data_IF_136991525095
#
_entry.id   IF_136991525095
#
_cell.length_a   1.000
_cell.length_b   1.000
_cell.length_c   1.000
_cell.angle_alpha   90.00
_cell.angle_beta   90.00
_cell.angle_gamma   90.00
#
_symmetry.space_group_name_H-M   'P 1'
#
loop_
_entity.id
_entity.type
_entity.pdbx_description
1 polymer ?
#
# COMPACT_ATOMS: atom_id res chain seq x y z
N UNK A 1 -0.18 9.70 26.63
CA UNK A 1 -0.57 10.01 25.08
C UNK A 1 -1.77 9.52 24.56
N UNK A 2 -2.22 9.92 23.26
CA UNK A 2 -3.52 9.52 22.99
C UNK A 2 -3.14 7.42 22.15
N UNK A 3 -4.38 6.74 23.20
CA UNK A 3 -4.30 5.61 22.19
C UNK A 3 -4.23 6.00 20.90
N UNK A 4 -3.01 4.62 20.47
CA UNK A 4 -2.99 4.15 18.63
C UNK A 4 -4.69 3.97 18.31
N UNK A 5 -4.99 4.25 17.12
CA UNK A 5 -5.77 3.79 16.37
C UNK A 5 -5.86 3.91 15.02
N UNK A 6 -6.38 2.57 14.08
CA UNK A 6 -6.62 1.90 13.18
C UNK A 6 -7.55 2.43 11.96
N UNK A 7 -7.34 3.14 10.59
CA UNK A 7 -8.46 3.94 10.35
C UNK A 7 -8.52 3.45 8.96
N UNK A 8 -9.40 2.97 7.97
CA UNK A 8 -9.17 2.55 6.68
C UNK A 8 -9.91 3.42 5.61
N UNK A 9 -9.14 4.08 4.76
CA UNK A 9 -10.00 5.24 4.08
C UNK A 9 -10.23 4.90 2.36
N UNK A 10 -11.16 5.73 2.01
CA UNK A 10 -11.85 5.55 0.86
C UNK A 10 -10.83 6.11 -0.18
N UNK A 11 -10.36 6.94 0.15
CA UNK A 11 -9.01 7.74 -1.59
C UNK A 11 -8.30 8.62 -0.17
N UNK A 12 -7.17 9.09 -1.45
CA UNK A 12 -6.00 10.03 -0.10
C UNK A 12 -7.12 11.28 0.14
N UNK A 13 -8.18 11.80 -0.43
CA UNK A 13 -8.50 12.92 0.21
C UNK A 13 -9.19 12.79 1.42
N UNK A 14 -9.00 11.52 2.13
CA UNK A 14 -9.38 11.43 3.39
C UNK A 14 -8.58 11.27 4.22
N UNK A 15 -7.41 11.91 3.69
CA UNK A 15 -5.86 12.02 4.69
C UNK A 15 -5.61 13.38 4.55
N UNK A 16 -5.46 14.15 5.74
CA UNK A 16 -4.76 15.42 5.65
C UNK A 16 -3.16 15.58 4.92
N UNK A 17 -3.54 16.52 4.15
CA UNK A 17 -2.18 16.76 2.74
C UNK A 17 -1.27 16.78 3.26
N UNK A 18 -1.15 17.53 4.65
CA UNK A 18 -0.03 18.34 5.30
C UNK A 18 0.55 17.26 6.06
N UNK A 19 -0.29 16.18 6.97
CA UNK A 19 0.64 14.87 7.31
C UNK A 19 0.88 14.01 6.53
N UNK A 20 0.27 13.45 5.59
CA UNK A 20 0.90 13.05 4.46
C UNK A 20 2.23 13.11 3.81
N UNK A 21 2.25 14.47 3.79
CA UNK A 21 3.80 14.94 3.29
C UNK A 21 4.13 14.97 4.17
N UNK A 22 4.33 14.93 5.32
CA UNK A 22 5.05 15.19 6.57
C UNK A 22 5.81 13.87 6.88
N UNK A 23 4.90 12.53 6.50
CA UNK A 23 5.24 11.34 7.04
C UNK A 23 6.50 11.32 5.31
N UNK A 24 6.21 11.25 4.71
CA UNK A 24 6.35 10.91 3.20
C UNK A 24 7.97 11.47 3.26
N UNK A 25 7.90 12.76 3.48
CA UNK A 25 9.42 13.61 3.47
C UNK A 25 10.17 12.76 4.80
N UNK A 26 9.91 12.76 5.94
CA UNK A 26 10.32 12.38 7.07
C UNK A 26 10.92 10.75 6.23
N UNK A 27 10.24 9.92 5.88
CA UNK A 27 10.86 8.76 5.36
C UNK A 27 11.74 8.59 4.17
N UNK A 28 11.53 9.81 3.68
CA UNK A 28 12.32 9.90 1.93
C UNK A 28 14.10 9.73 2.14
N UNK A 29 14.69 9.87 3.87
CA UNK A 29 15.89 10.13 4.26
C UNK A 29 16.92 11.03 3.20
N UNK A 30 16.28 11.49 2.17
CA UNK A 30 16.79 12.09 0.40
C UNK A 30 16.08 13.22 0.17
N UNK A 31 16.71 14.47 -0.56
CA UNK A 31 16.02 15.31 -0.69
C UNK A 31 15.30 15.21 -2.28
N UNK A 32 15.16 14.29 -3.06
CA UNK A 32 14.31 13.37 -4.02
C UNK A 32 13.11 13.01 -3.39
N UNK A 33 12.14 13.92 -2.97
CA UNK A 33 10.93 12.87 -2.17
C UNK A 33 10.12 12.08 -3.46
N UNK A 34 10.10 10.97 -3.59
CA UNK A 34 9.50 10.08 -4.03
C UNK A 34 7.97 10.79 -4.56
N UNK A 35 7.82 11.44 -6.04
CA UNK A 35 7.16 12.42 -6.72
C UNK A 35 5.81 11.80 -6.76
N UNK A 36 5.98 10.55 -7.31
CA UNK A 36 4.72 9.70 -7.22
C UNK A 36 3.96 9.04 -6.33
N UNK A 37 4.45 9.52 -4.77
CA UNK A 37 3.91 9.01 -3.59
C UNK A 37 3.42 10.45 -3.14
N UNK A 38 3.50 11.60 -3.61
CA UNK A 38 2.74 13.04 -3.07
C UNK A 38 1.56 12.88 -2.49
N UNK A 39 0.50 13.40 -2.19
CA UNK A 39 -0.54 13.76 -1.77
C UNK A 39 -1.21 13.94 -3.05
N UNK A 40 -0.78 15.23 -3.21
CA UNK A 40 -1.30 15.85 -4.75
C UNK A 40 -1.02 14.73 -5.95
N UNK A 41 -0.31 14.22 -6.09
CA UNK A 41 -0.02 13.72 -7.51
C UNK A 41 -1.15 12.49 -7.03
N UNK A 42 -1.07 11.83 -6.18
CA UNK A 42 -2.24 10.43 -5.98
C UNK A 42 -3.66 11.23 -6.10
N UNK A 43 -3.87 12.18 -5.17
CA UNK A 43 -5.64 12.55 -5.30
C UNK A 43 -5.86 13.29 -6.70
N UNK A 44 -5.12 13.97 -7.32
CA UNK A 44 -4.63 14.29 -8.95
C UNK A 44 -5.21 12.91 -9.33
N UNK A 45 -4.33 11.75 -9.53
CA UNK A 45 -5.11 10.68 -10.09
C UNK A 45 -6.46 10.39 -10.11
N UNK A 46 -6.97 10.28 -8.78
CA UNK A 46 -8.06 10.05 -8.46
C UNK A 46 -8.85 10.32 -9.00
N UNK A 47 -9.13 11.93 -8.98
CA UNK A 47 -9.83 13.04 -9.03
C UNK A 47 -10.07 13.22 -10.97
N UNK A 48 -8.99 12.74 -11.34
CA UNK A 48 -8.81 12.54 -13.25
C UNK A 48 -9.68 11.41 -13.78
N UNK A 49 -10.11 10.41 -12.85
CA UNK A 49 -10.72 9.42 -13.69
C UNK A 49 -9.45 8.07 -13.91
N UNK A 50 -7.93 8.47 -13.21
CA UNK A 50 -7.10 7.29 -13.91
C UNK A 50 -7.28 6.26 -12.99
N UNK A 51 -6.96 6.52 -11.83
CA UNK A 51 -6.97 5.51 -10.69
C UNK A 51 -8.26 5.06 -10.21
N UNK A 52 -9.64 4.83 -10.91
CA UNK A 52 -10.75 4.78 -10.43
C UNK A 52 -11.39 3.33 -10.50
N UNK A 53 -12.40 2.84 -9.93
CA UNK A 53 -12.99 1.32 -9.54
C UNK A 53 -13.32 1.00 -11.00
N UNK A 54 -13.47 1.64 -11.88
CA UNK A 54 -13.74 1.32 -13.39
C UNK A 54 -12.35 0.91 -13.98
N UNK A 55 -11.58 1.79 -13.88
CA UNK A 55 -9.87 1.14 -14.59
C UNK A 55 -9.54 0.74 -13.91
N UNK A 56 -9.92 -0.20 -12.90
CA UNK A 56 -10.21 -1.70 -11.97
C UNK A 56 -8.90 -1.03 -10.53
N UNK A 57 -8.62 0.04 -10.53
CA UNK A 57 -8.11 0.77 -9.24
C UNK A 57 -8.77 1.17 -8.29
N UNK A 58 -9.13 1.08 -6.79
CA UNK A 58 -10.06 1.18 -5.97
C UNK A 58 -8.85 1.59 -4.21
N UNK A 59 -8.85 2.94 -4.35
CA UNK A 59 -7.86 3.10 -3.13
C UNK A 59 -8.64 3.01 -1.60
N UNK A 60 -7.62 2.20 -1.00
CA UNK A 60 -7.89 1.83 0.06
C UNK A 60 -6.67 2.22 1.59
N UNK A 61 -6.34 3.23 1.62
CA UNK A 61 -5.37 3.54 2.14
C UNK A 61 -5.62 2.82 4.21
N UNK A 62 -4.48 2.53 4.35
CA UNK A 62 -4.84 2.42 5.84
C UNK A 62 -3.91 3.30 6.74
N UNK A 63 -4.74 3.59 7.43
CA UNK A 63 -3.69 4.87 8.80
C UNK A 63 -3.53 4.98 9.93
N UNK A 64 -2.65 4.93 10.95
CA UNK A 64 -2.49 4.94 11.91
C UNK A 64 -2.31 6.16 12.53
N UNK A 65 -2.92 6.55 14.14
CA UNK A 65 -3.41 7.56 14.55
C UNK A 65 -3.26 7.92 16.15
N UNK A 66 -2.76 8.71 16.43
CA UNK A 66 -2.91 8.71 18.10
C UNK A 66 -3.59 10.18 17.89
N UNK A 67 -5.29 10.16 18.34
CA UNK A 67 -5.80 11.02 18.49
C UNK A 67 -6.38 11.85 17.10
N UNK A 68 -5.51 13.20 16.28
CA UNK A 68 -5.77 13.67 15.04
C UNK A 68 -4.12 13.74 14.26
N UNK A 69 -3.32 13.16 15.02
CA UNK A 69 -2.02 12.63 14.52
C UNK A 69 -1.90 11.48 13.96
N UNK A 70 -1.66 11.62 12.85
CA UNK A 70 -1.52 10.44 11.60
C UNK A 70 0.00 9.99 11.90
N UNK A 71 0.54 9.00 12.45
CA UNK A 71 1.81 8.57 12.78
C UNK A 71 2.23 7.67 11.83
N UNK A 72 1.25 6.87 11.15
CA UNK A 72 1.63 5.85 10.00
C UNK A 72 0.80 5.97 8.77
N UNK A 73 1.16 5.34 7.36
CA UNK A 73 0.02 5.49 6.58
C UNK A 73 0.38 4.17 5.68
N UNK A 74 0.17 3.15 4.83
CA UNK A 74 0.17 2.60 3.98
C UNK A 74 -0.89 2.74 2.70
N UNK A 75 -0.78 3.57 2.01
CA UNK A 75 -1.17 3.67 0.64
C UNK A 75 -1.34 2.56 -0.05
N UNK A 76 -2.58 2.17 -0.21
CA UNK A 76 -3.11 0.76 -0.40
C UNK A 76 -3.84 0.74 -1.57
N UNK A 77 -4.22 0.27 -2.57
CA UNK A 77 -4.93 -0.37 -3.15
C UNK A 77 -5.70 -1.79 -3.68
N UNK A 78 -7.25 -1.19 -3.89
CA UNK A 78 -7.71 -3.01 -4.10
C UNK A 78 -8.01 -2.79 -5.71
N UNK A 79 -7.23 -4.38 -6.46
CA UNK A 79 -6.86 -4.07 -7.92
C UNK A 79 -7.71 -5.66 -8.59
N UNK A 80 -8.79 -5.23 -9.34
CA UNK A 80 -9.30 -5.97 -10.11
C UNK A 80 -9.24 -6.60 -10.86
N UNK A 81 -7.85 -5.90 -11.71
CA UNK A 81 -6.95 -6.86 -12.61
C UNK A 81 -5.49 -6.59 -12.60
N UNK A 82 -4.89 -7.16 -13.18
CA UNK A 82 -2.97 -6.96 -13.42
C UNK A 82 -2.74 -6.27 -14.15
N UNK A 83 -3.04 -5.49 -14.85
CA UNK A 83 -2.85 -4.41 -15.69
C UNK A 83 -2.88 -3.07 -15.07
N UNK A 84 -1.30 -2.52 -15.62
CA UNK A 84 -0.96 -1.47 -15.08
C UNK A 84 0.20 -1.61 -13.79
N UNK A 85 -0.22 -2.75 -13.18
CA UNK A 85 0.94 -3.20 -11.95
C UNK A 85 2.19 -3.27 -12.59
N UNK A 86 2.74 -3.51 -14.00
CA UNK A 86 3.92 -3.98 -14.39
C UNK A 86 5.05 -5.62 -13.70
N UNK A 87 3.63 -6.48 -13.35
CA UNK A 87 3.97 -7.23 -12.35
C UNK A 87 3.02 -8.78 -13.49
N UNK A 88 3.83 -9.95 -14.16
CA UNK A 88 2.94 -10.47 -14.60
C UNK A 88 2.72 -11.77 -13.88
N UNK A 89 1.74 -11.72 -13.00
CA UNK A 89 1.15 -12.36 -11.88
C UNK A 89 -0.18 -13.58 -12.18
N UNK A 90 -0.45 -13.29 -14.37
CA UNK A 90 -1.39 -14.43 -14.78
C UNK A 90 -1.51 -15.50 -14.39
N UNK A 91 0.13 -16.24 -14.16
CA UNK A 91 0.32 -17.91 -13.39
C UNK A 91 -0.90 -18.00 -12.33
N UNK A 92 -0.60 -16.91 -11.29
CA UNK A 92 -1.45 -17.14 -9.85
C UNK A 92 -2.68 -17.32 -10.31
N UNK A 93 -3.57 -16.04 -11.36
CA UNK A 93 -4.56 -16.08 -11.02
C UNK A 93 -5.42 -17.38 -12.16
N UNK A 94 -4.27 -17.87 -12.69
CA UNK A 94 -5.11 -18.98 -13.88
C UNK A 94 -5.04 -20.05 -12.63
N UNK A 95 -4.05 -20.06 -11.68
CA UNK A 95 -4.16 -21.30 -10.41
C UNK A 95 -5.20 -21.09 -10.05
N UNK A 96 -5.54 -19.82 -9.03
CA UNK A 96 -6.63 -19.73 -8.36
C UNK A 96 -8.12 -20.29 -9.13
N UNK A 97 -7.57 -19.49 -10.42
CA UNK A 97 -9.01 -20.41 -10.95
C UNK A 97 -9.05 -21.57 -11.39
N UNK A 98 -8.29 -22.63 -11.56
CA UNK A 98 -8.57 -24.31 -11.17
C UNK A 98 -8.83 -24.23 -9.90
N UNK A 99 -8.56 -24.13 -9.18
CA UNK A 99 -8.49 -24.21 -7.26
C UNK A 99 -10.06 -23.75 -7.00
N UNK A 100 -10.66 -23.20 -7.82
CA UNK A 100 -12.01 -22.53 -7.81
C UNK A 100 -11.89 -20.80 -6.90
N UNK A 101 -11.12 -20.34 -6.67
CA UNK A 101 -10.96 -19.24 -5.74
C UNK A 101 -10.99 -18.59 -6.94
N UNK A 102 -11.59 -16.98 -6.05
CA UNK A 102 -11.37 -15.74 -6.22
C UNK A 102 -10.27 -15.09 -6.41
N UNK A 103 -9.29 -14.72 -7.40
CA UNK A 103 -8.02 -14.02 -7.33
C UNK A 103 -8.11 -12.80 -7.44
N UNK A 104 -9.28 -12.08 -7.82
CA UNK A 104 -9.88 -10.38 -8.07
C UNK A 104 -10.61 -9.90 -7.17
N UNK A 105 -10.80 -8.83 -6.59
CA UNK A 105 -9.85 -7.91 -6.18
C UNK A 105 -8.89 -8.66 -5.40
N UNK A 106 -7.58 -8.22 -5.67
CA UNK A 106 -6.28 -8.03 -4.36
C UNK A 106 -6.09 -7.01 -4.03
N UNK A 107 -5.45 -6.98 -2.58
CA UNK A 107 -4.64 -5.97 -2.17
C UNK A 107 -3.22 -5.91 -2.89
N UNK A 108 -3.02 -4.38 -3.12
CA UNK A 108 -1.82 -4.02 -3.65
C UNK A 108 -1.12 -2.79 -3.22
N UNK A 109 0.18 -3.04 -2.80
CA UNK A 109 0.83 -1.84 -2.58
C UNK A 109 1.46 -1.38 -3.25
N UNK A 110 1.61 -0.44 -3.67
CA UNK A 110 2.31 0.52 -5.23
C UNK A 110 2.23 1.90 -5.43
N UNK A 111 3.03 2.42 -6.49
CA UNK A 111 2.50 3.44 -6.83
C UNK A 111 1.56 3.45 -7.80
N UNK A 112 0.57 4.12 -8.16
CA UNK A 112 -0.67 3.61 -9.00
C UNK A 112 0.05 4.30 -10.81
N UNK A 113 0.15 3.13 -11.60
CA UNK A 113 0.27 3.41 -13.08
C UNK A 113 1.32 3.77 -13.33
N UNK A 114 2.32 3.51 -12.07
CA UNK A 114 3.52 3.91 -12.25
C UNK A 114 4.93 2.64 -11.30
N UNK A 115 5.78 2.34 -12.24
CA UNK A 115 6.68 0.74 -11.99
C UNK A 115 7.93 1.66 -11.15
N UNK A 116 7.53 2.26 -9.91
CA UNK A 116 8.43 3.33 -9.74
C UNK A 116 9.19 2.73 -8.27
N UNK A 117 10.63 2.20 -7.93
CA UNK A 117 10.73 1.85 -6.18
C UNK A 117 11.25 2.67 -5.83
N UNK A 118 10.46 1.99 -3.78
CA UNK A 118 10.43 2.91 -2.87
C UNK A 118 9.08 3.10 -2.33
N UNK A 119 8.15 1.60 -2.93
CA UNK A 119 6.98 1.43 -2.48
C UNK A 119 7.61 1.12 -0.14
N UNK A 120 6.68 1.60 0.81
CA UNK A 120 6.92 1.69 2.17
C UNK A 120 5.50 2.23 2.61
N UNK A 121 5.81 1.53 3.73
CA UNK A 121 4.97 2.16 5.12
C UNK A 121 5.40 3.39 5.42
N UNK A 122 5.02 5.00 5.47
CA UNK A 122 5.76 5.97 5.74
C UNK A 122 4.88 6.32 7.57
N UNK A 123 5.88 5.92 8.09
CA UNK A 123 6.09 5.83 9.66
C UNK A 123 6.56 7.24 10.38
N UNK A 124 5.94 7.86 11.09
CA UNK A 124 6.65 9.09 11.98
C UNK A 124 8.35 8.83 12.45
N UNK A 125 9.65 9.34 12.81
CA UNK A 125 10.83 8.34 13.09
C UNK A 125 10.44 8.79 14.61
N UNK A 126 9.39 9.06 14.96
CA UNK A 126 9.44 9.37 16.56
C UNK A 126 8.62 8.26 17.06
N UNK A 127 8.09 7.05 15.79
CA UNK A 127 7.50 5.71 16.56
C UNK A 127 8.14 4.87 16.56
N UNK A 128 8.30 3.65 16.74
CA UNK A 128 9.03 1.98 16.48
C UNK A 128 8.40 1.56 15.16
N UNK A 129 9.34 1.49 13.60
CA UNK A 129 9.31 1.65 12.66
C UNK A 129 9.08 -0.34 12.48
N UNK A 130 9.86 -0.89 13.10
CA UNK A 130 9.24 -2.27 12.97
C UNK A 130 8.13 -2.68 13.68
N UNK A 131 7.34 -2.36 14.67
CA UNK A 131 6.62 -2.46 15.41
C UNK A 131 5.11 -2.39 14.89
N UNK A 132 4.86 -1.15 14.23
CA UNK A 132 4.34 -0.69 13.64
C UNK A 132 3.87 -0.70 12.33
N UNK A 133 5.06 -1.52 11.41
CA UNK A 133 4.98 -2.33 10.68
C UNK A 133 4.55 -3.35 10.50
N UNK A 134 5.17 -4.09 11.31
CA UNK A 134 4.30 -5.78 11.79
C UNK A 134 2.64 -5.53 12.40
N UNK A 135 2.15 -4.50 12.76
CA UNK A 135 0.89 -3.96 13.50
C UNK A 135 -0.15 -3.87 12.06
N UNK A 136 0.44 -3.22 11.31
CA UNK A 136 0.12 -2.65 10.12
C UNK A 136 -0.39 -3.96 8.94
N UNK A 137 0.66 -5.02 8.68
CA UNK A 137 0.81 -5.97 8.33
C UNK A 137 -0.39 -7.04 9.01
N UNK A 138 -0.57 -7.12 9.82
CA UNK A 138 -1.19 -7.90 10.98
C UNK A 138 -3.11 -7.45 10.43
N UNK A 139 -2.85 -5.74 10.81
CA UNK A 139 -4.07 -5.25 10.33
C UNK A 139 -4.68 -5.12 8.89
N UNK A 140 -4.14 -5.71 7.46
CA UNK A 140 -4.05 -5.66 6.70
C UNK A 140 -4.21 -7.01 6.88
N UNK A 141 -3.86 -8.21 6.77
CA UNK A 141 -4.47 -9.39 6.61
C UNK A 141 -5.39 -9.69 7.64
N UNK A 142 -6.06 -9.28 8.21
CA UNK A 142 -7.29 -8.98 9.26
C UNK A 142 -8.21 -8.73 7.91
N UNK A 143 -7.83 -7.25 7.59
CA UNK A 143 -8.50 -7.05 6.47
C UNK A 143 -9.42 -7.71 5.60
N UNK A 144 -8.26 -8.37 4.82
CA UNK A 144 -8.22 -9.04 3.81
C UNK A 144 -9.09 -10.84 3.89
N UNK A 145 -9.12 -11.30 4.91
CA UNK A 145 -9.72 -12.53 5.65
C UNK A 145 -11.27 -11.55 5.69
N UNK A 146 -11.31 -10.33 6.14
CA UNK A 146 -13.31 -9.99 6.49
C UNK A 146 -13.46 -9.60 5.07
N UNK A 147 -12.92 -9.14 4.19
CA UNK A 147 -13.46 -8.71 2.97
C UNK A 147 -13.35 -10.39 2.04
N UNK A 148 -12.50 -11.34 2.06
CA UNK A 148 -12.68 -12.57 1.55
C UNK A 148 -11.74 -12.06 0.30
N UNK A 149 -10.31 -11.09 0.44
CA UNK A 149 -9.53 -11.07 -0.49
C UNK A 149 -8.40 -11.59 -0.24
N UNK A 150 -7.82 -12.51 -1.68
CA UNK A 150 -7.15 -13.69 -1.56
C UNK A 150 -5.26 -13.18 -0.94
N UNK A 151 -5.36 -12.35 -1.25
CA UNK A 151 -3.68 -11.97 -1.60
C UNK A 151 -3.69 -10.46 -1.08
N UNK A 152 -2.62 -9.92 -0.69
CA UNK A 152 -1.73 -8.73 -0.71
C UNK A 152 -0.15 -8.80 -1.05
N UNK A 153 -0.36 -7.71 -1.90
CA UNK A 153 1.08 -7.76 -3.04
C UNK A 153 1.76 -6.21 -2.74
N UNK A 154 2.81 -6.44 -2.85
CA UNK A 154 3.81 -5.34 -2.33
C UNK A 154 4.86 -4.96 -3.24
N UNK A 155 4.71 -4.22 -3.92
CA UNK A 155 5.37 -4.23 -5.15
C UNK A 155 6.18 -2.97 -5.22
N UNK A 156 7.49 -3.20 -6.11
CA UNK A 156 8.77 -2.12 -6.49
C UNK A 156 9.02 -1.50 -4.56
N UNK A 157 9.13 -3.16 -4.12
CA UNK A 157 9.42 -2.12 -2.30
C UNK A 157 10.53 -1.62 -2.44
N UNK A 158 10.67 -0.79 -1.59
CA UNK A 158 12.09 -0.08 -0.66
C UNK A 158 12.73 -1.20 0.01
N UNK A 159 14.29 -1.39 -0.82
CA UNK A 159 15.23 -2.08 0.01
C UNK A 159 15.48 -1.76 1.37
N UNK A 160 15.56 -0.90 1.83
CA UNK A 160 15.27 -0.71 3.34
C UNK A 160 14.32 -1.15 4.24
N UNK A 161 12.92 -1.27 3.47
CA UNK A 161 11.90 -1.55 4.42
C UNK A 161 11.22 -3.09 4.16
N UNK A 162 11.92 -4.00 2.82
CA UNK A 162 11.53 -5.42 2.79
C UNK A 162 12.37 -6.07 3.86
N UNK A 163 13.13 -5.73 4.77
CA UNK A 163 13.68 -6.84 6.33
C UNK A 163 12.19 -6.79 7.01
N UNK A 164 11.71 -5.44 6.90
CA UNK A 164 10.90 -5.04 8.19
C UNK A 164 9.96 -6.10 7.81
N UNK A 165 9.01 -5.97 6.33
CA UNK A 165 7.92 -6.97 5.91
C UNK A 165 7.77 -8.08 5.87
N UNK A 166 9.61 -8.99 5.69
CA UNK A 166 9.99 -10.14 5.78
C UNK A 166 9.76 -10.32 7.08
N UNK A 167 10.26 -10.00 8.12
CA UNK A 167 10.30 -10.13 9.26
C UNK A 167 8.81 -10.28 9.87
N UNK A 168 7.84 -9.66 9.24
CA UNK A 168 6.63 -9.70 9.67
C UNK A 168 5.61 -10.78 8.82
N UNK A 169 6.55 -11.68 8.10
CA UNK A 169 5.88 -12.83 7.52
C UNK A 169 5.37 -12.62 5.97
N UNK A 170 5.65 -11.43 5.31
CA UNK A 170 6.09 -11.30 4.09
C UNK A 170 7.13 -12.66 2.98
N UNK A 171 6.52 -13.11 2.11
CA UNK A 171 7.73 -13.59 1.23
C UNK A 171 7.83 -13.04 0.47
N UNK A 172 9.64 -12.75 0.05
CA UNK A 172 9.88 -11.96 -1.46
C UNK A 172 9.75 -12.80 -2.40
N UNK A 173 9.03 -12.13 -3.62
CA UNK A 173 9.29 -13.25 -4.85
C UNK A 173 9.98 -12.38 -6.02
N UNK A 174 10.94 -12.75 -6.24
CA UNK A 174 11.83 -12.53 -7.12
C UNK A 174 11.78 -12.73 -8.74
N UNK A 175 10.56 -11.57 -9.27
CA UNK A 175 10.31 -12.09 -10.84
C UNK A 175 11.65 -12.43 -11.64
N UNK A 176 11.95 -13.71 -11.85
CA UNK A 176 13.27 -14.11 -12.37
C UNK A 176 13.47 -14.30 -13.99
N UNK A 177 12.15 -13.39 -14.82
CA UNK A 177 12.17 -12.94 -15.95
C UNK A 177 11.70 -11.89 -16.47
N UNK A 178 12.46 -10.87 -16.72
CA UNK A 178 12.27 -9.96 -17.33
C UNK A 178 12.57 -9.91 -18.62
#
# INVERSE_FOLDING_TARGET
MAALQARWHRGIADLPETQWDRLLAAASGSPAPLPFYRWRWLQQLESSGSIVPEQGWQSCPLGLWRGDQLVAVAPLYLKGHSYGEFVFDQSFAELAARLGLRYYPKLVGMSPVSPVMGYRFWIDPAEDAAQLTALMLELIDGFCLEHGILSVNFLYVDPAWAPLAEAAGCAPWLNQQS
#
